data_IF_115165015973
#
_entry.id   IF_115165015973
#
_cell.length_a   1.000
_cell.length_b   1.000
_cell.length_c   1.000
_cell.angle_alpha   90.00
_cell.angle_beta   90.00
_cell.angle_gamma   90.00
#
_symmetry.space_group_name_H-M   'P 1'
#
loop_
_entity.id
_entity.type
_entity.pdbx_description
1 polymer ?
#
# COMPACT_ATOMS: atom_id res chain seq x y z
N UNK A 1 -22.61 7.84 -6.79
CA UNK A 1 -21.71 8.71 -7.89
C UNK A 1 -21.24 8.11 -9.09
N UNK A 2 -20.96 8.78 -10.18
CA UNK A 2 -20.57 8.15 -11.12
C UNK A 2 -18.75 7.36 -10.97
N UNK A 3 -19.23 6.77 -11.76
CA UNK A 3 -17.65 5.59 -11.69
C UNK A 3 -16.33 6.66 -12.68
N UNK A 4 -15.42 6.76 -12.30
CA UNK A 4 -14.57 7.16 -13.06
C UNK A 4 -13.26 8.05 -11.99
N UNK A 5 -12.13 8.59 -12.02
CA UNK A 5 -11.75 9.26 -11.15
C UNK A 5 -11.30 10.58 -12.45
N UNK A 6 -10.53 12.09 -11.75
CA UNK A 6 -10.11 13.16 -12.32
C UNK A 6 -9.48 12.98 -13.82
N UNK A 7 -8.49 12.10 -14.04
CA UNK A 7 -8.04 11.70 -14.96
C UNK A 7 -8.97 11.63 -16.07
N UNK A 8 -10.22 10.86 -16.04
CA UNK A 8 -11.02 10.80 -17.08
C UNK A 8 -11.76 12.31 -17.22
N UNK A 9 -12.45 12.90 -16.06
CA UNK A 9 -13.13 14.07 -16.17
C UNK A 9 -12.09 15.31 -17.41
N UNK A 10 -10.68 15.03 -17.03
CA UNK A 10 -9.83 15.85 -17.63
C UNK A 10 -9.88 15.66 -19.01
N UNK A 11 -10.05 14.17 -19.44
CA UNK A 11 -9.70 13.78 -20.86
C UNK A 11 -11.01 14.25 -21.34
N UNK A 12 -12.60 14.43 -20.87
CA UNK A 12 -13.94 14.61 -21.05
C UNK A 12 -13.78 16.08 -21.51
N UNK A 13 -13.46 16.89 -20.67
CA UNK A 13 -13.47 18.18 -20.68
C UNK A 13 -12.40 18.98 -20.71
N UNK A 14 -11.24 18.68 -20.33
CA UNK A 14 -9.98 19.76 -20.50
C UNK A 14 -9.09 19.05 -21.81
N UNK A 15 -7.81 18.70 -21.54
CA UNK A 15 -6.81 18.20 -22.53
C UNK A 15 -6.47 16.72 -21.99
N UNK A 16 -6.55 15.84 -23.16
CA UNK A 16 -6.32 14.59 -23.15
C UNK A 16 -4.53 14.17 -22.62
N UNK A 17 -3.71 15.29 -23.18
CA UNK A 17 -2.48 15.18 -22.79
C UNK A 17 -1.32 14.30 -23.80
N UNK A 18 -0.22 13.75 -23.23
CA UNK A 18 0.53 12.90 -23.74
C UNK A 18 0.16 11.67 -23.86
N UNK A 19 0.30 11.01 -25.49
CA UNK A 19 0.07 9.44 -25.84
C UNK A 19 1.21 8.59 -25.63
N UNK A 20 1.07 7.13 -24.64
CA UNK A 20 2.29 6.16 -25.30
C UNK A 20 1.84 5.87 -26.77
N UNK A 21 3.58 5.66 -27.24
CA UNK A 21 3.78 5.11 -27.60
C UNK A 21 4.20 3.83 -28.10
N UNK A 22 4.06 3.24 -29.46
CA UNK A 22 3.86 1.84 -29.67
C UNK A 22 5.14 1.19 -29.04
N UNK A 23 6.59 2.20 -29.23
CA UNK A 23 7.41 1.43 -28.36
C UNK A 23 7.61 1.57 -26.95
N UNK A 24 6.76 1.76 -26.09
CA UNK A 24 7.00 2.05 -25.10
C UNK A 24 7.41 3.68 -24.41
N UNK A 25 7.93 4.31 -25.03
CA UNK A 25 7.94 5.60 -24.75
C UNK A 25 6.75 6.45 -24.47
N UNK A 26 6.46 7.66 -24.54
CA UNK A 26 5.74 8.73 -24.78
C UNK A 26 5.59 9.57 -25.85
N UNK A 27 4.54 9.76 -26.62
CA UNK A 27 5.01 10.81 -27.96
C UNK A 27 5.14 12.30 -27.24
N UNK A 28 5.57 13.02 -28.32
CA UNK A 28 6.33 14.32 -27.82
C UNK A 28 5.59 15.21 -28.11
N UNK A 29 4.54 15.41 -29.36
CA UNK A 29 3.33 16.08 -29.36
C UNK A 29 2.26 15.23 -28.61
N UNK A 30 1.54 16.12 -27.60
CA UNK A 30 0.52 16.02 -27.18
C UNK A 30 -0.66 16.36 -27.61
N UNK A 31 -1.99 15.50 -27.39
CA UNK A 31 -3.46 15.73 -27.61
C UNK A 31 -4.08 16.39 -26.86
N UNK A 32 -4.22 17.75 -27.90
CA UNK A 32 -4.60 19.06 -26.61
C UNK A 32 -6.12 19.23 -26.69
N UNK A 33 -6.79 18.24 -27.87
CA UNK A 33 -8.37 18.53 -27.73
C UNK A 33 -8.63 17.33 -26.70
N UNK A 34 -10.44 17.80 -26.16
CA UNK A 34 -10.94 17.13 -25.28
C UNK A 34 -12.20 16.11 -26.23
N UNK A 35 -12.37 15.22 -25.27
CA UNK A 35 -13.45 14.06 -26.43
C UNK A 35 -14.80 14.95 -26.03
N UNK A 36 -15.27 16.29 -25.66
CA UNK A 36 -16.57 16.91 -26.29
C UNK A 36 -16.72 17.61 -27.14
N UNK A 37 -15.14 18.44 -27.23
CA UNK A 37 -15.08 19.02 -28.73
C UNK A 37 -14.63 18.21 -30.06
N UNK A 38 -14.13 16.88 -29.32
CA UNK A 38 -13.88 15.93 -30.86
C UNK A 38 -12.15 15.82 -31.29
N UNK A 39 -11.68 14.75 -31.08
CA UNK A 39 -10.18 15.14 -32.13
C UNK A 39 -10.21 15.09 -33.41
N UNK A 40 -8.95 15.78 -33.66
CA UNK A 40 -8.71 16.17 -35.11
C UNK A 40 -8.47 14.51 -35.39
N UNK A 41 -8.27 14.55 -36.59
CA UNK A 41 -7.85 12.99 -37.79
C UNK A 41 -6.48 12.77 -37.55
N UNK A 42 -5.43 13.68 -36.59
CA UNK A 42 -4.26 12.98 -36.68
C UNK A 42 -3.80 12.67 -34.86
N UNK A 43 -5.22 13.43 -34.18
CA UNK A 43 -5.04 13.16 -32.42
C UNK A 43 -5.60 12.22 -32.67
N UNK A 44 -6.75 11.84 -33.00
CA UNK A 44 -7.25 10.55 -33.04
C UNK A 44 -6.62 9.38 -33.78
N UNK A 45 -5.75 9.41 -34.90
CA UNK A 45 -4.64 8.32 -34.97
C UNK A 45 -3.53 8.29 -33.99
N UNK A 46 -3.18 9.24 -33.22
CA UNK A 46 -2.07 9.25 -31.80
C UNK A 46 -3.11 8.16 -31.11
N UNK A 47 -4.25 8.94 -31.10
CA UNK A 47 -4.81 8.13 -29.35
C UNK A 47 -5.00 6.47 -29.71
N UNK A 48 -5.38 6.41 -30.98
CA UNK A 48 -5.39 5.13 -31.52
C UNK A 48 -3.87 3.72 -30.64
N UNK A 49 -3.21 4.40 -31.42
CA UNK A 49 -1.84 3.60 -30.29
C UNK A 49 -2.10 2.76 -28.99
N UNK A 50 -2.62 4.38 -28.40
CA UNK A 50 -2.17 4.21 -26.72
C UNK A 50 -3.51 3.12 -26.20
N UNK A 51 -4.41 3.21 -27.02
CA UNK A 51 -5.87 2.66 -26.62
C UNK A 51 -5.80 0.82 -27.17
N UNK A 52 -4.97 0.61 -28.72
CA UNK A 52 -4.28 -0.42 -28.75
C UNK A 52 -3.54 -1.11 -27.83
N UNK A 53 -2.40 -0.72 -27.37
CA UNK A 53 -1.39 -1.14 -26.80
C UNK A 53 -2.18 -1.08 -24.90
N UNK A 54 -3.59 -0.05 -24.45
CA UNK A 54 -3.76 -0.53 -23.31
C UNK A 54 -4.80 -1.80 -23.66
N UNK A 55 -5.56 -2.26 -24.85
CA UNK A 55 -6.20 -3.64 -24.85
C UNK A 55 -4.81 -4.80 -24.79
N UNK A 56 -4.15 -4.58 -25.83
CA UNK A 56 -2.96 -5.81 -25.47
C UNK A 56 -2.89 -6.17 -24.08
N UNK A 57 -2.19 -4.71 -23.25
CA UNK A 57 -1.94 -4.88 -21.82
C UNK A 57 -2.83 -5.59 -20.88
N UNK A 58 -3.70 -5.43 -21.41
CA UNK A 58 -5.14 -5.91 -20.09
C UNK A 58 -5.43 -7.20 -20.76
N UNK A 59 -5.29 -7.80 -22.04
CA UNK A 59 -5.80 -9.04 -21.85
C UNK A 59 -4.18 -10.32 -21.87
N UNK A 60 -2.89 -9.26 -21.51
CA UNK A 60 -1.48 -10.44 -21.42
C UNK A 60 -1.81 -10.23 -19.71
N UNK A 61 -2.26 -8.93 -19.21
CA UNK A 61 -2.05 -8.40 -17.94
C UNK A 61 -2.80 -9.52 -16.89
N UNK A 62 -4.16 -10.24 -17.53
CA UNK A 62 -4.99 -10.87 -17.05
C UNK A 62 -4.44 -12.29 -16.32
N UNK A 63 -3.95 -13.27 -17.75
CA UNK A 63 -3.09 -14.01 -16.96
C UNK A 63 -1.83 -13.95 -15.97
N UNK A 64 -1.20 -12.97 -15.94
CA UNK A 64 -0.36 -12.65 -14.62
C UNK A 64 -1.23 -12.44 -13.77
N UNK A 65 -2.58 -11.49 -13.38
CA UNK A 65 -3.30 -12.13 -12.06
C UNK A 65 -3.42 -13.22 -11.74
N UNK A 66 -4.42 -14.21 -12.64
CA UNK A 66 -4.73 -15.59 -12.51
C UNK A 66 -3.47 -16.21 -11.81
N UNK A 67 -1.66 -16.16 -12.63
CA UNK A 67 -1.37 -16.86 -11.57
C UNK A 67 -0.39 -16.11 -10.49
N UNK A 68 -0.35 -14.97 -10.53
CA UNK A 68 -0.45 -14.13 -8.57
C UNK A 68 -0.88 -15.08 -8.01
N UNK A 69 -3.11 -15.14 -8.15
CA UNK A 69 -3.09 -15.55 -7.17
C UNK A 69 -3.27 -16.99 -7.21
N UNK A 70 -2.80 -18.27 -8.36
CA UNK A 70 -2.25 -19.37 -8.23
C UNK A 70 -1.32 -19.59 -6.75
N UNK A 71 -0.31 -18.71 -7.17
CA UNK A 71 1.05 -18.32 -5.95
C UNK A 71 0.79 -18.03 -4.71
N UNK A 72 -0.16 -17.04 -4.73
CA UNK A 72 -1.17 -16.65 -3.60
C UNK A 72 -1.42 -18.05 -2.60
N UNK A 73 -2.48 -18.73 -3.25
CA UNK A 73 -3.43 -20.22 -2.74
C UNK A 73 -2.22 -20.87 -2.58
N UNK A 74 -1.29 -21.43 -3.13
CA UNK A 74 -0.09 -22.45 -2.85
C UNK A 74 0.59 -22.36 -2.02
N UNK A 75 1.05 -20.88 -1.43
CA UNK A 75 2.00 -20.40 -0.37
C UNK A 75 0.82 -20.14 0.71
N UNK A 76 -0.48 -19.77 1.14
CA UNK A 76 -1.43 -19.29 1.90
C UNK A 76 -2.20 -20.56 2.50
N UNK A 77 -2.67 -21.80 2.12
CA UNK A 77 -3.52 -22.28 2.14
C UNK A 77 -3.13 -23.60 3.13
N UNK A 78 -2.30 -23.36 3.63
CA UNK A 78 -1.71 -24.26 5.01
C UNK A 78 -1.86 -23.13 6.38
N UNK A 79 -2.11 -21.75 5.54
CA UNK A 79 -2.79 -20.84 7.01
C UNK A 79 -4.34 -20.86 6.84
N UNK A 80 -4.42 -22.12 8.35
CA UNK A 80 -5.89 -22.32 8.67
C UNK A 80 -6.08 -21.91 10.23
N UNK A 81 -7.28 -21.66 10.57
CA UNK A 81 -7.81 -21.55 12.05
C UNK A 81 -7.51 -22.80 12.89
N UNK A 82 -6.35 -22.73 13.61
CA UNK A 82 -5.76 -24.21 14.72
C UNK A 82 -6.79 -24.29 15.93
N UNK A 83 -6.61 -23.24 16.66
CA UNK A 83 -7.17 -23.27 17.91
C UNK A 83 -7.93 -21.83 18.59
N UNK A 84 -8.77 -22.22 18.98
CA UNK A 84 -9.41 -20.49 19.78
C UNK A 84 -8.40 -19.85 20.38
N UNK A 85 -7.42 -20.23 21.02
CA UNK A 85 -6.61 -19.04 21.86
C UNK A 85 -5.05 -19.20 21.67
N UNK A 86 -4.49 -18.53 21.15
CA UNK A 86 -3.11 -18.69 21.12
C UNK A 86 -2.52 -18.09 22.43
N UNK A 87 -3.01 -17.71 23.68
CA UNK A 87 -2.69 -16.96 24.61
C UNK A 87 -1.45 -15.21 24.44
N UNK A 88 -1.75 -15.29 23.76
CA UNK A 88 -0.54 -13.93 23.22
C UNK A 88 -1.54 -12.29 23.62
N UNK A 89 -0.46 -11.83 25.06
CA UNK A 89 -0.91 -10.41 24.95
C UNK A 89 -0.77 -9.38 24.66
N UNK A 90 0.52 -9.79 23.31
CA UNK A 90 0.65 -8.43 22.26
C UNK A 90 -0.39 -8.23 21.55
N UNK A 91 -0.42 -6.76 21.20
CA UNK A 91 -1.48 -6.78 20.04
C UNK A 91 -1.26 -5.61 19.19
N UNK A 92 -1.83 -5.14 17.88
CA UNK A 92 -1.48 -3.83 17.54
C UNK A 92 -2.19 -2.76 17.53
N UNK A 93 -1.70 -1.98 17.86
CA UNK A 93 -2.22 -0.41 18.05
C UNK A 93 -3.36 -0.26 16.44
N UNK A 94 -4.06 0.63 16.44
CA UNK A 94 -5.13 0.55 15.44
C UNK A 94 -5.05 2.21 15.80
N UNK A 95 -5.48 2.92 14.33
CA UNK A 95 -6.23 4.19 14.59
C UNK A 95 -6.57 4.74 12.51
N UNK A 96 -6.93 5.45 12.81
CA UNK A 96 -7.68 5.81 11.60
C UNK A 96 -6.59 6.04 10.72
N UNK A 97 -6.41 5.87 9.32
CA UNK A 97 -5.60 6.21 8.08
C UNK A 97 -6.38 7.21 7.36
N UNK A 98 -5.21 7.86 7.58
CA UNK A 98 -5.47 9.66 6.78
C UNK A 98 -4.37 9.69 5.76
N UNK A 99 -4.22 10.70 4.65
CA UNK A 99 -3.19 10.79 4.12
C UNK A 99 -3.53 12.81 3.66
N UNK A 100 -2.67 13.28 4.42
CA UNK A 100 -3.41 14.92 4.82
C UNK A 100 -4.48 15.24 5.14
N UNK A 101 -5.38 15.72 4.94
CA UNK A 101 -6.59 16.06 5.21
C UNK A 101 -8.08 14.73 4.98
N UNK A 102 -7.46 13.78 3.97
CA UNK A 102 -8.32 13.22 3.32
C UNK A 102 -8.55 12.06 4.62
N UNK A 103 -9.51 11.33 4.60
CA UNK A 103 -9.61 10.44 5.71
C UNK A 103 -9.96 9.05 4.72
N UNK A 104 -8.63 8.02 4.55
CA UNK A 104 -8.91 6.83 3.88
C UNK A 104 -9.77 5.88 4.29
N UNK A 105 -9.40 5.82 5.49
CA UNK A 105 -10.08 4.29 6.42
C UNK A 105 -10.53 5.12 8.13
N UNK A 106 -11.79 4.85 7.87
CA UNK A 106 -11.95 5.35 9.49
C UNK A 106 -11.39 4.52 10.76
N UNK A 107 -11.49 4.48 11.27
CA UNK A 107 -11.12 4.03 12.65
C UNK A 107 -12.48 2.44 13.10
N UNK A 108 -13.46 2.87 12.95
CA UNK A 108 -14.56 2.10 12.90
C UNK A 108 -14.47 1.16 12.12
N UNK A 109 -14.33 1.19 10.70
CA UNK A 109 -13.83 0.22 9.71
C UNK A 109 -12.66 -0.78 10.33
N UNK A 110 -11.80 -0.22 11.02
CA UNK A 110 -11.19 -1.19 11.22
C UNK A 110 -11.02 -1.97 12.55
N UNK A 111 -12.47 -1.61 13.45
CA UNK A 111 -12.42 -2.15 14.93
C UNK A 111 -13.25 -3.72 14.44
N UNK A 112 -14.71 -3.21 13.49
CA UNK A 112 -15.52 -3.92 13.40
C UNK A 112 -14.96 -5.35 13.04
N UNK A 113 -15.21 -6.55 13.82
CA UNK A 113 -14.82 -7.94 13.56
C UNK A 113 -13.90 -8.82 14.25
N UNK A 114 -13.05 -7.58 14.71
CA UNK A 114 -11.48 -7.44 15.79
C UNK A 114 -11.81 -7.97 17.44
N UNK A 115 -11.22 -8.63 17.91
CA UNK A 115 -10.72 -8.70 19.66
C UNK A 115 -10.07 -8.02 19.72
N UNK A 116 -10.54 -7.44 21.20
CA UNK A 116 -9.57 -6.38 21.72
C UNK A 116 -8.22 -7.03 22.21
N UNK A 117 -7.43 -6.42 22.38
CA UNK A 117 -5.80 -7.55 22.83
C UNK A 117 -5.80 -6.55 24.46
N UNK A 118 -6.82 -5.47 24.96
CA UNK A 118 -6.72 -4.17 26.26
C UNK A 118 -7.93 -3.52 26.50
N UNK A 119 -8.10 -3.89 27.53
CA UNK A 119 -10.01 -3.12 27.19
C UNK A 119 -9.19 -1.59 27.16
N UNK A 120 -10.35 -1.06 26.44
CA UNK A 120 -10.94 0.71 25.95
C UNK A 120 -11.63 1.20 26.99
N UNK A 121 -11.00 2.38 27.60
CA UNK A 121 -11.63 3.43 28.03
C UNK A 121 -11.79 4.68 27.50
N UNK A 122 -13.08 4.71 28.02
CA UNK A 122 -13.30 6.31 27.79
C UNK A 122 -12.33 7.15 28.18
N UNK A 123 -11.86 8.17 27.59
CA UNK A 123 -10.94 8.86 27.66
C UNK A 123 -11.25 10.73 28.58
N UNK A 124 -12.86 10.19 28.93
CA UNK A 124 -13.60 11.61 29.60
C UNK A 124 -13.92 11.11 30.83
N UNK A 125 -14.66 9.77 30.93
CA UNK A 125 -15.05 9.34 32.31
C UNK A 125 -13.97 8.44 32.95
N UNK A 126 -13.17 8.23 32.11
CA UNK A 126 -12.41 6.47 32.31
C UNK A 126 -13.03 4.95 33.12
N UNK A 127 -14.13 4.96 32.51
CA UNK A 127 -15.28 4.05 32.52
C UNK A 127 -14.65 3.26 31.26
N UNK A 128 -14.62 1.52 31.19
CA UNK A 128 -14.73 1.07 30.18
C UNK A 128 -15.76 0.36 29.49
N UNK A 129 -15.47 1.06 28.47
CA UNK A 129 -16.26 1.11 26.90
C UNK A 129 -16.28 -0.19 26.77
N UNK A 130 -15.36 -0.74 26.41
CA UNK A 130 -15.10 -2.30 26.02
C UNK A 130 -13.70 -2.96 26.41
N UNK A 131 -13.86 -4.40 26.76
CA UNK A 131 -13.29 -5.28 27.62
C UNK A 131 -12.46 -5.90 27.44
N UNK A 132 -11.13 -6.08 27.15
CA UNK A 132 -10.13 -7.07 26.74
C UNK A 132 -10.76 -8.32 26.12
N UNK A 133 -10.32 -8.36 25.38
CA UNK A 133 -10.72 -10.09 25.00
C UNK A 133 -12.14 -10.22 24.45
N UNK A 134 -12.96 -9.48 23.83
CA UNK A 134 -14.13 -9.08 23.05
C UNK A 134 -14.35 -8.90 21.90
N UNK A 135 -14.44 -9.24 20.91
CA UNK A 135 -14.94 -9.57 19.83
C UNK A 135 -15.56 -7.86 19.50
N UNK A 136 -15.56 -7.06 18.85
CA UNK A 136 -16.37 -5.34 18.47
C UNK A 136 -17.20 -5.90 17.27
N UNK A 137 -18.06 -4.92 17.78
CA UNK A 137 -19.47 -5.76 16.70
C UNK A 137 -19.59 -4.33 16.33
N UNK A 138 -20.75 -3.81 15.65
CA UNK A 138 -21.02 -2.60 15.00
C UNK A 138 -21.53 -1.42 16.17
N UNK A 139 -22.14 -1.70 16.92
CA UNK A 139 -22.54 -0.93 17.86
C UNK A 139 -21.34 -0.59 18.54
N UNK A 140 -20.47 -1.45 19.72
CA UNK A 140 -19.45 -1.85 20.21
C UNK A 140 -18.56 -0.42 19.78
N UNK A 141 -18.77 -0.77 18.28
CA UNK A 141 -17.01 -0.07 17.65
C UNK A 141 -17.59 1.56 17.51
N UNK A 142 -18.94 1.77 17.16
CA UNK A 142 -19.64 3.34 17.27
C UNK A 142 -19.38 3.68 18.61
N UNK A 143 -19.60 2.84 19.83
CA UNK A 143 -19.57 3.55 21.28
C UNK A 143 -17.88 4.32 21.64
N UNK A 144 -16.77 3.09 21.12
CA UNK A 144 -15.90 3.54 20.91
C UNK A 144 -15.81 5.02 20.30
N UNK A 145 -15.93 5.20 18.44
CA UNK A 145 -15.72 5.75 17.95
C UNK A 145 -16.38 7.14 18.69
N UNK A 146 -17.58 7.33 18.97
CA UNK A 146 -18.43 8.67 19.43
C UNK A 146 -17.48 9.02 21.05
N UNK A 147 -17.12 8.24 21.73
CA UNK A 147 -16.40 8.68 22.88
C UNK A 147 -15.18 9.13 22.70
N UNK A 148 -15.03 9.08 21.78
CA UNK A 148 -13.47 10.32 21.20
C UNK A 148 -12.71 9.21 21.18
N UNK A 149 -12.15 7.99 21.34
CA UNK A 149 -10.86 7.04 20.87
C UNK A 149 -10.62 7.27 19.59
N UNK A 150 -9.11 7.81 19.82
CA UNK A 150 -8.15 7.94 18.36
C UNK A 150 -7.85 6.79 17.97
N UNK A 151 -7.39 6.27 18.93
CA UNK A 151 -6.44 4.59 19.15
C UNK A 151 -6.90 3.52 19.77
N UNK A 152 -7.39 1.79 19.44
CA UNK A 152 -7.26 0.88 20.59
C UNK A 152 -6.49 -0.20 19.55
N UNK A 153 -6.01 -0.98 21.03
CA UNK A 153 -4.83 -1.50 20.59
C UNK A 153 -5.75 -3.41 20.40
N UNK A 154 -5.81 -3.96 19.40
CA UNK A 154 -6.38 -5.11 19.05
C UNK A 154 -5.68 -6.61 18.43
N UNK A 155 -6.34 -7.48 18.96
CA UNK A 155 -5.49 -8.54 18.54
C UNK A 155 -5.08 -8.55 16.75
N UNK A 156 -4.02 -9.33 16.67
CA UNK A 156 -4.06 -9.21 14.97
C UNK A 156 -3.34 -11.00 15.12
N UNK A 157 -3.51 -11.31 13.14
CA UNK A 157 -2.62 -12.46 12.82
C UNK A 157 -1.05 -12.34 13.16
N UNK A 158 -0.61 -11.22 12.94
CA UNK A 158 0.79 -10.28 13.14
C UNK A 158 1.66 -10.71 14.35
N UNK A 159 0.69 -11.14 15.42
CA UNK A 159 1.02 -10.90 16.40
C UNK A 159 0.66 -12.23 17.60
N UNK A 160 0.61 -12.95 16.82
CA UNK A 160 -0.39 -14.47 16.89
C UNK A 160 0.78 -15.37 17.06
N UNK A 161 0.72 -16.18 18.77
CA UNK A 161 1.24 -16.92 19.06
C UNK A 161 1.10 -18.58 18.26
N UNK A 162 0.28 -18.97 17.72
CA UNK A 162 0.09 -19.83 17.15
C UNK A 162 1.06 -20.57 15.74
N UNK A 163 1.88 -21.60 15.88
CA UNK A 163 2.78 -21.91 15.25
C UNK A 163 2.85 -22.41 13.38
N UNK A 164 1.52 -22.67 13.36
CA UNK A 164 0.98 -23.18 12.33
C UNK A 164 -0.09 -22.59 11.99
N UNK A 165 -0.68 -21.41 11.21
CA UNK A 165 -1.78 -21.17 10.94
C UNK A 165 -2.04 -19.91 11.83
N UNK A 166 -3.33 -19.78 12.69
CA UNK A 166 -3.67 -18.25 13.50
C UNK A 166 -4.49 -19.01 14.12
N UNK A 167 -4.50 -18.33 15.29
CA UNK A 167 -5.97 -18.20 16.19
C UNK A 167 -7.23 -17.76 15.82
N UNK A 168 -8.48 -18.58 16.40
CA UNK A 168 -9.56 -17.67 16.30
C UNK A 168 -10.15 -16.19 16.61
N UNK A 169 -9.23 -15.69 17.97
CA UNK A 169 -9.57 -14.56 18.50
C UNK A 169 -8.56 -13.75 17.78
N UNK A 170 -7.00 -14.06 16.74
CA UNK A 170 -6.36 -13.40 16.55
C UNK A 170 -7.00 -13.09 15.20
N UNK A 171 -7.55 -13.77 14.48
CA UNK A 171 -8.32 -13.79 13.07
C UNK A 171 -9.28 -12.59 13.12
N UNK A 172 -10.71 -13.21 14.50
CA UNK A 172 -11.50 -11.97 14.47
C UNK A 172 -12.71 -12.91 13.84
N UNK A 173 -13.77 -12.21 13.54
CA UNK A 173 -15.02 -12.85 12.55
C UNK A 173 -14.76 -12.83 11.06
N UNK A 174 -15.74 -13.98 10.96
CA UNK A 174 -15.45 -14.36 9.57
C UNK A 174 -16.67 -13.32 8.94
N UNK A 175 -16.40 -12.24 7.67
CA UNK A 175 -17.02 -11.67 7.02
C UNK A 175 -18.17 -12.10 6.14
N UNK A 176 -18.19 -13.43 6.04
CA UNK A 176 -19.50 -14.14 5.67
C UNK A 176 -20.70 -14.39 6.24
N UNK A 177 -20.54 -14.30 7.53
CA UNK A 177 -21.74 -14.82 8.13
C UNK A 177 -21.60 -13.66 9.32
N UNK A 178 -20.93 -12.80 9.34
CA UNK A 178 -21.05 -12.03 10.62
C UNK A 178 -20.38 -12.43 12.22
N UNK A 179 -20.37 -13.75 12.21
CA UNK A 179 -20.08 -15.00 13.62
C UNK A 179 -18.34 -14.84 13.81
N UNK A 180 -17.97 -15.50 14.47
CA UNK A 180 -16.73 -16.09 14.99
C UNK A 180 -16.21 -16.46 14.26
N UNK A 181 -14.82 -16.42 13.34
CA UNK A 181 -14.05 -17.53 12.56
C UNK A 181 -14.50 -19.31 13.40
N UNK A 182 -14.63 -20.06 12.63
CA UNK A 182 -15.04 -21.63 13.27
C UNK A 182 -13.29 -22.54 12.87
N UNK A 183 -12.99 -23.04 14.02
CA UNK A 183 -11.76 -23.73 13.92
C UNK A 183 -11.94 -24.93 12.30
N UNK A 184 -10.49 -24.69 11.63
CA UNK A 184 -10.28 -25.68 10.55
C UNK A 184 -10.65 -24.62 9.10
N UNK A 185 -11.15 -23.31 9.57
CA UNK A 185 -11.42 -22.57 8.51
C UNK A 185 -9.96 -21.96 7.65
N UNK A 186 -10.10 -21.90 6.42
CA UNK A 186 -8.85 -21.92 5.48
C UNK A 186 -8.82 -20.21 5.15
N UNK A 187 -8.53 -19.75 5.95
CA UNK A 187 -8.61 -18.36 6.05
C UNK A 187 -7.79 -17.68 5.29
N UNK A 188 -5.85 -18.42 4.62
CA UNK A 188 -5.36 -17.91 4.12
C UNK A 188 -5.75 -18.21 2.82
N UNK A 189 -6.39 -19.05 2.34
CA UNK A 189 -6.58 -19.38 1.08
C UNK A 189 -7.53 -18.44 0.91
N UNK A 190 -8.82 -18.06 1.82
CA UNK A 190 -9.66 -16.44 1.46
C UNK A 190 -9.16 -15.36 1.19
N UNK A 191 -7.74 -15.19 2.17
CA UNK A 191 -7.02 -13.97 1.87
C UNK A 191 -6.43 -14.09 0.77
N UNK A 192 -5.64 -14.83 0.46
CA UNK A 192 -5.20 -14.89 -1.27
C UNK A 192 -6.31 -15.01 -2.60
N UNK A 193 -7.31 -15.05 -2.15
CA UNK A 193 -8.84 -15.07 -3.40
C UNK A 193 -8.91 -13.49 -3.61
N UNK A 194 -9.14 -13.10 -2.26
CA UNK A 194 -9.57 -11.12 -1.93
C UNK A 194 -8.52 -10.16 -2.46
N UNK A 195 -7.31 -10.84 -2.35
CA UNK A 195 -6.24 -9.71 -2.93
C UNK A 195 -6.11 -10.77 -4.38
N UNK A 196 -6.22 -11.99 -5.05
CA UNK A 196 -6.01 -12.04 -6.08
C UNK A 196 -7.07 -11.30 -7.14
N UNK A 197 -8.27 -11.48 -6.51
CA UNK A 197 -10.03 -10.98 -7.28
C UNK A 197 -10.10 -10.06 -7.98
N UNK A 198 -9.98 -9.14 -7.42
CA UNK A 198 -9.59 -7.18 -7.50
C UNK A 198 -7.87 -7.06 -9.30
N UNK A 199 -7.39 -7.98 -8.54
CA UNK A 199 -6.04 -8.02 -9.88
C UNK A 199 -6.63 -8.13 -10.91
N UNK A 200 -7.61 -8.73 -11.42
CA UNK A 200 -8.36 -8.68 -12.88
C UNK A 200 -8.49 -7.09 -13.06
N UNK A 201 -9.19 -6.55 -11.84
CA UNK A 201 -9.81 -5.09 -11.91
C UNK A 201 -8.84 -3.96 -12.02
N UNK A 202 -8.19 -4.66 -11.61
CA UNK A 202 -6.78 -3.39 -11.41
C UNK A 202 -6.03 -3.13 -12.87
N UNK A 203 -6.33 -4.68 -13.39
CA UNK A 203 -5.48 -4.74 -14.92
C UNK A 203 -6.55 -3.82 -16.14
N UNK A 204 -7.67 -3.69 -15.88
CA UNK A 204 -9.00 -3.52 -16.88
C UNK A 204 -9.13 -1.78 -16.20
N UNK A 205 -8.25 -1.25 -14.84
CA UNK A 205 -8.22 0.12 -14.60
C UNK A 205 -7.30 0.52 -15.81
N UNK A 206 -6.23 0.37 -16.32
CA UNK A 206 -5.22 0.97 -16.85
C UNK A 206 -5.56 0.96 -18.73
N UNK A 207 -7.24 0.08 -18.80
CA UNK A 207 -8.02 0.19 -19.73
C UNK A 207 -8.67 1.69 -20.33
N UNK A 208 -8.55 2.03 -18.97
CA UNK A 208 -9.84 3.15 -19.24
C UNK A 208 -9.13 4.76 -19.17
N UNK A 209 -7.86 4.64 -18.55
CA UNK A 209 -7.07 5.30 -19.11
C UNK A 209 -6.70 5.94 -20.50
N UNK A 210 -7.08 5.11 -21.23
CA UNK A 210 -6.78 5.39 -22.56
C UNK A 210 -5.73 5.64 -23.29
N UNK A 211 -4.62 4.59 -22.40
CA UNK A 211 -2.75 5.23 -23.24
C UNK A 211 -2.39 6.57 -22.94
N UNK A 212 -2.96 7.48 -22.14
CA UNK A 212 -2.30 8.58 -21.61
C UNK A 212 -1.02 8.20 -20.49
N UNK A 213 0.51 8.77 -21.18
CA UNK A 213 1.45 9.10 -19.79
C UNK A 213 1.14 9.23 -18.73
N UNK A 214 0.88 8.79 -17.91
CA UNK A 214 1.14 9.58 -16.34
C UNK A 214 2.84 9.86 -16.17
N UNK A 215 2.59 10.80 -15.30
CA UNK A 215 3.93 11.53 -14.78
C UNK A 215 5.07 10.70 -14.02
N UNK A 216 4.66 9.56 -13.59
CA UNK A 216 5.29 9.33 -12.52
C UNK A 216 5.86 7.39 -12.89
N UNK A 217 6.97 7.14 -13.22
CA UNK A 217 7.85 5.71 -13.59
C UNK A 217 7.60 5.12 -12.03
N UNK A 218 6.89 5.65 -11.71
CA UNK A 218 6.50 4.80 -10.34
C UNK A 218 5.79 3.38 -10.75
N UNK A 219 5.97 1.97 -10.33
CA UNK A 219 5.21 1.08 -10.75
C UNK A 219 4.24 0.77 -9.90
N UNK A 220 2.82 1.11 -10.48
CA UNK A 220 1.71 1.48 -9.85
C UNK A 220 0.57 -0.07 -10.23
N UNK A 221 0.08 -0.45 -9.15
CA UNK A 221 -1.01 -1.49 -9.65
C UNK A 221 -0.47 -2.87 -9.48
N UNK A 222 -1.02 -3.83 -9.92
CA UNK A 222 -0.70 -5.56 -9.82
C UNK A 222 0.94 -5.60 -10.14
N UNK A 223 1.56 -4.39 -11.09
CA UNK A 223 2.93 -4.94 -11.06
C UNK A 223 3.99 -4.55 -10.00
N UNK A 224 3.28 -3.30 -8.79
CA UNK A 224 3.39 -3.28 -7.80
C UNK A 224 3.19 -4.30 -6.58
N UNK A 225 2.28 -4.64 -6.61
CA UNK A 225 1.58 -5.99 -5.83
C UNK A 225 2.50 -6.80 -6.21
N UNK A 226 2.88 -7.38 -7.21
CA UNK A 226 3.65 -8.65 -7.49
C UNK A 226 5.28 -8.51 -6.94
N UNK A 227 5.67 -7.31 -7.44
CA UNK A 227 7.16 -6.90 -7.24
C UNK A 227 7.06 -6.84 -5.33
N UNK A 228 6.50 -6.98 -4.47
CA UNK A 228 6.11 -6.48 -2.83
C UNK A 228 6.32 -8.19 -2.68
N UNK A 229 4.92 -8.94 -2.99
CA UNK A 229 5.37 -10.57 -2.79
C UNK A 229 6.23 -11.44 -3.34
N UNK A 230 6.89 -11.09 -4.56
CA UNK A 230 8.38 -11.73 -4.48
C UNK A 230 9.44 -10.74 -4.24
N UNK A 231 9.30 -9.56 -3.01
CA UNK A 231 10.09 -9.07 -2.62
C UNK A 231 11.47 -8.72 -3.54
N UNK A 232 10.96 -8.45 -4.94
CA UNK A 232 11.83 -7.80 -6.37
C UNK A 232 12.32 -6.44 -5.39
N UNK A 233 13.65 -6.57 -5.83
CA UNK A 233 14.19 -4.92 -6.04
C UNK A 233 12.80 -3.70 -6.65
N UNK A 234 12.66 -2.93 -6.38
CA UNK A 234 11.61 -2.22 -7.05
C UNK A 234 12.12 -1.00 -8.17
N UNK A 235 11.93 -1.09 -8.71
CA UNK A 235 12.26 -0.06 -9.91
C UNK A 235 11.86 1.33 -9.42
N UNK A 236 13.06 2.14 -9.42
CA UNK A 236 13.28 3.49 -8.73
C UNK A 236 12.79 3.44 -7.14
N UNK A 237 13.85 1.95 -6.60
CA UNK A 237 14.68 1.98 -5.37
C UNK A 237 14.99 3.39 -4.64
N UNK A 238 14.16 3.63 -3.56
CA UNK A 238 14.16 4.85 -2.62
C UNK A 238 15.77 4.30 -1.71
N UNK A 239 16.82 5.23 -1.51
CA UNK A 239 17.79 5.20 -0.19
C UNK A 239 17.36 5.72 0.56
N UNK A 240 17.67 4.49 1.85
CA UNK A 240 17.14 4.85 3.12
C UNK A 240 18.06 4.78 4.09
N UNK A 241 17.89 5.68 5.00
CA UNK A 241 18.76 5.69 6.39
C UNK A 241 19.19 4.55 6.87
N UNK A 242 20.38 4.12 7.04
CA UNK A 242 20.94 3.03 8.37
C UNK A 242 21.16 3.48 9.96
N UNK A 243 21.16 5.00 9.45
CA UNK A 243 21.15 5.60 10.91
C UNK A 243 20.27 6.91 11.20
N UNK A 244 19.92 6.94 12.47
CA UNK A 244 19.20 7.96 13.16
C UNK A 244 19.76 8.73 13.46
N UNK A 245 19.38 10.52 13.21
CA UNK A 245 20.15 11.48 13.25
C UNK A 245 19.66 12.24 12.51
N UNK A 246 20.57 13.51 11.91
CA UNK A 246 20.51 14.61 11.20
C UNK A 246 20.71 14.95 10.60
N UNK A 247 20.37 15.09 9.17
CA UNK A 247 21.04 15.85 8.02
C UNK A 247 21.69 16.52 8.15
N UNK A 248 22.95 16.58 7.51
CA UNK A 248 23.83 17.72 8.29
C UNK A 248 24.54 18.55 6.47
N UNK A 249 24.39 17.99 5.21
CA UNK A 249 24.50 18.66 4.45
C UNK A 249 23.86 16.85 3.21
N UNK A 250 24.17 18.46 2.25
CA UNK A 250 23.36 17.22 0.57
C UNK A 250 24.43 18.38 -0.09
N UNK A 251 25.21 17.68 -0.25
CA UNK A 251 26.55 18.38 -1.43
C UNK A 251 26.25 17.31 -3.24
N UNK A 252 26.49 18.09 -4.33
CA UNK A 252 26.46 17.70 -5.76
C UNK A 252 27.85 17.27 -5.84
N UNK A 253 28.03 16.40 -6.25
CA UNK A 253 29.11 16.01 -7.12
C UNK A 253 28.98 15.62 -8.67
N UNK A 254 29.12 16.73 -9.06
CA UNK A 254 29.72 17.51 -10.70
C UNK A 254 30.35 16.44 -11.68
N UNK A 255 31.52 16.04 -10.97
CA UNK A 255 32.27 14.95 -11.73
C UNK A 255 31.35 13.47 -11.79
N UNK A 256 31.01 12.91 -10.87
CA UNK A 256 30.36 11.91 -10.81
C UNK A 256 28.77 11.86 -11.02
N UNK A 257 28.04 12.80 -11.09
CA UNK A 257 26.93 12.57 -11.46
C UNK A 257 25.66 12.48 -10.22
N UNK A 258 26.20 12.38 -9.38
CA UNK A 258 25.47 12.27 -7.92
C UNK A 258 25.65 13.48 -6.68
N UNK A 259 24.58 13.06 -6.09
CA UNK A 259 24.31 13.85 -4.70
C UNK A 259 24.97 13.24 -3.65
N UNK A 260 25.40 13.55 -2.40
CA UNK A 260 25.84 13.01 -1.04
C UNK A 260 24.94 13.58 -0.36
N UNK A 261 24.01 12.70 0.60
CA UNK A 261 23.54 13.31 1.37
C UNK A 261 24.56 12.30 2.62
N UNK A 262 24.40 13.48 3.93
CA UNK A 262 25.23 13.14 4.79
C UNK A 262 24.44 13.50 6.17
N UNK A 263 24.33 11.61 6.92
CA UNK A 263 23.34 12.40 8.19
C UNK A 263 24.29 11.51 8.96
N UNK A 264 24.22 12.57 10.25
CA UNK A 264 25.16 12.64 11.29
C UNK A 264 23.93 11.45 12.68
N UNK A 265 24.12 10.78 12.71
CA UNK A 265 23.88 9.84 14.26
C UNK A 265 24.61 10.19 15.52
N UNK A 266 24.15 9.73 16.74
CA UNK A 266 24.73 9.75 17.83
C UNK A 266 26.26 9.33 17.99
N UNK A 267 26.27 8.16 17.36
CA UNK A 267 27.67 7.41 17.33
C UNK A 267 28.22 7.35 15.96
N UNK A 268 27.33 7.35 14.99
CA UNK A 268 28.06 7.24 13.75
C UNK A 268 27.21 8.28 12.86
N UNK A 269 28.29 8.34 11.69
CA UNK A 269 27.85 9.08 10.42
C UNK A 269 27.93 8.70 9.05
N UNK A 270 26.81 8.48 8.58
CA UNK A 270 26.96 7.96 7.09
C UNK A 270 26.69 8.93 5.54
N UNK A 271 27.06 8.60 4.86
CA UNK A 271 27.37 9.33 3.44
C UNK A 271 26.82 8.65 2.97
N UNK A 272 25.64 9.01 1.75
CA UNK A 272 24.96 8.03 1.10
C UNK A 272 24.97 8.59 -0.43
N UNK A 273 25.15 8.36 -1.48
CA UNK A 273 25.41 8.24 -2.99
C UNK A 273 24.15 7.68 -3.59
N UNK A 274 23.44 9.24 -4.16
CA UNK A 274 22.40 9.05 -4.49
C UNK A 274 22.48 9.79 -6.27
N UNK A 275 22.26 9.18 -6.89
CA UNK A 275 21.97 9.87 -8.34
C UNK A 275 21.19 10.66 -8.60
N UNK A 276 21.92 11.49 -9.39
CA UNK A 276 20.84 13.38 -9.71
C UNK A 276 19.21 12.99 -10.61
N UNK A 277 18.90 11.62 -11.07
CA UNK A 277 17.72 11.34 -11.38
C UNK A 277 16.90 10.94 -10.72
N UNK A 278 17.51 10.93 -9.11
CA UNK A 278 16.65 10.81 -7.96
C UNK A 278 16.19 12.06 -7.19
N UNK A 279 14.97 12.18 -6.91
CA UNK A 279 14.22 13.16 -6.23
C UNK A 279 15.14 13.15 -4.65
N UNK A 280 15.46 14.27 -3.80
CA UNK A 280 15.96 13.74 -2.79
C UNK A 280 14.30 14.40 -1.70
N UNK A 281 13.78 13.36 -0.75
CA UNK A 281 12.82 13.58 0.22
C UNK A 281 12.94 14.01 1.32
N UNK A 282 14.50 14.83 1.73
CA UNK A 282 14.80 15.03 3.05
C UNK A 282 15.37 16.76 2.41
N UNK A 283 15.55 18.16 3.73
CA UNK A 283 16.28 18.97 3.57
C UNK A 283 17.27 18.63 4.46
N UNK A 284 18.66 19.59 4.56
CA UNK A 284 19.37 19.93 5.42
C UNK A 284 18.54 20.36 7.23
N UNK A 285 19.39 20.04 7.88
CA UNK A 285 18.89 20.25 8.62
C UNK A 285 17.36 18.98 9.69
N UNK A 286 17.09 18.33 8.66
CA UNK A 286 15.73 17.16 9.00
C UNK A 286 16.32 16.40 9.71
N UNK A 287 15.27 15.62 10.71
CA UNK A 287 15.98 14.67 11.64
C UNK A 287 15.32 13.20 11.08
N UNK A 288 15.89 12.45 10.47
CA UNK A 288 16.05 10.97 9.81
C UNK A 288 15.84 9.70 10.81
N UNK A 289 15.33 9.21 10.98
CA UNK A 289 15.06 7.75 11.53
C UNK A 289 15.72 6.43 11.05
N UNK A 290 16.44 5.78 11.21
CA UNK A 290 16.64 4.18 10.65
C UNK A 290 15.71 3.86 9.81
N UNK A 291 16.12 3.43 8.53
CA UNK A 291 14.77 3.20 7.60
C UNK A 291 14.08 4.16 6.70
N UNK A 292 14.35 5.24 7.70
CA UNK A 292 13.68 6.55 6.97
C UNK A 292 13.85 6.64 5.41
N UNK A 293 12.72 7.56 4.70
CA UNK A 293 13.81 7.52 2.72
C UNK A 293 14.38 9.00 2.89
N UNK A 294 15.29 8.69 2.28
CA UNK A 294 16.00 9.74 1.81
C UNK A 294 15.74 10.47 0.52
N UNK A 295 15.30 9.73 -0.24
CA UNK A 295 14.69 9.97 -1.44
C UNK A 295 13.46 9.09 -2.36
N UNK A 296 12.66 10.09 -3.09
CA UNK A 296 11.73 10.06 -3.09
C UNK A 296 11.71 8.39 -3.99
N UNK A 297 10.65 7.77 -3.55
CA UNK A 297 10.58 5.77 -4.12
C UNK A 297 10.09 4.93 -3.69
N UNK A 298 10.26 3.61 -3.93
CA UNK A 298 9.55 2.44 -3.20
C UNK A 298 11.10 1.81 -2.23
N UNK A 299 10.68 1.66 -0.89
CA UNK A 299 11.59 0.77 -0.24
C UNK A 299 11.74 -0.45 -0.76
N UNK A 300 13.09 -0.86 -0.59
CA UNK A 300 13.34 -2.19 -1.06
C UNK A 300 12.93 -3.03 0.19
N UNK A 301 12.25 -3.81 0.50
CA UNK A 301 11.85 -5.13 1.79
C UNK A 301 13.00 -5.60 2.47
N UNK A 302 13.82 -6.19 1.69
CA UNK A 302 14.84 -6.92 1.87
C UNK A 302 15.83 -6.00 2.62
N UNK A 303 16.05 -4.58 1.97
CA UNK A 303 16.76 -3.87 3.43
C UNK A 303 16.58 -3.42 4.22
N UNK A 304 14.83 -2.59 4.14
CA UNK A 304 14.14 -2.69 5.71
C UNK A 304 14.23 -3.27 6.58
N UNK A 305 14.03 -4.95 5.85
CA UNK A 305 14.48 -5.93 6.97
C UNK A 305 15.55 -5.87 7.84
N UNK A 306 16.69 -5.60 7.55
CA UNK A 306 18.05 -5.36 7.83
C UNK A 306 18.26 -4.10 8.58
N UNK A 307 17.69 -3.47 8.02
CA UNK A 307 18.14 -1.42 8.96
C UNK A 307 16.95 -1.94 9.98
N UNK A 308 15.97 -2.54 9.67
CA UNK A 308 15.33 -2.11 11.10
C UNK A 308 14.33 -3.99 11.61
N UNK A 309 13.31 -3.88 11.46
CA UNK A 309 13.09 -5.45 11.80
C UNK A 309 11.87 -5.87 10.91
N UNK A 310 11.32 -7.25 11.70
CA UNK A 310 10.49 -7.74 10.65
C UNK A 310 9.28 -6.92 10.66
N UNK A 311 8.91 -6.91 11.73
CA UNK A 311 7.32 -5.61 12.27
C UNK A 311 7.49 -4.57 11.61
N UNK A 312 8.10 -4.06 11.64
CA UNK A 312 8.18 -2.76 10.50
C UNK A 312 7.85 -2.68 8.88
N UNK A 313 8.71 -3.53 8.60
CA UNK A 313 8.66 -4.32 7.20
C UNK A 313 7.25 -4.57 6.31
N UNK A 314 6.83 -5.68 7.65
CA UNK A 314 5.48 -6.19 7.15
C UNK A 314 3.98 -5.01 7.30
N UNK A 315 4.60 -3.77 8.40
CA UNK A 315 3.59 -3.32 7.94
C UNK A 315 3.84 -2.45 6.52
N UNK A 316 4.71 -2.07 6.58
CA UNK A 316 5.09 -1.37 5.05
C UNK A 316 4.68 -2.20 3.84
N UNK A 317 4.47 -3.61 3.81
CA UNK A 317 4.55 -4.39 2.61
C UNK A 317 2.36 -3.76 2.91
N UNK A 318 1.96 -4.58 4.12
CA UNK A 318 0.94 -3.84 3.99
C UNK A 318 -0.23 -2.62 3.49
N UNK A 319 0.91 -1.71 4.23
CA UNK A 319 0.49 -0.33 3.69
C UNK A 319 0.60 -0.27 2.05
N UNK A 320 1.50 -0.04 1.40
CA UNK A 320 2.22 -0.39 -0.03
C UNK A 320 0.70 -1.24 -0.99
N UNK A 321 0.51 -2.32 -0.27
CA UNK A 321 -0.82 -3.25 -0.89
C UNK A 321 -1.71 -2.62 -1.02
N UNK A 322 -1.70 -1.97 0.70
CA UNK A 322 -3.28 -1.13 0.17
C UNK A 322 -3.29 0.13 -0.45
N UNK A 323 -2.12 0.61 -0.53
CA UNK A 323 -2.20 2.03 -1.68
C UNK A 323 -2.29 1.51 -3.10
N UNK A 324 -2.35 0.00 -3.48
CA UNK A 324 -2.61 -0.74 -4.74
C UNK A 324 -3.71 -0.74 -4.93
N UNK A 325 -4.47 -1.00 -3.75
CA UNK A 325 -5.80 -1.48 -3.83
C UNK A 325 -7.13 -0.45 -3.67
#
# INVERSE_FOLDING_TARGET
>A
GARGNISNFTQLAGMRGLMAAPNGGMMEIPVTSNFREGLSVLEMFMSTHGARKGMTDTALKTANSGYLTRRLVDVAQDVIIREEDCGTDRGLTVHAITEGDEMIEPLFDRLVGRYTSKSVYDPETHEVICPADVLMDEDMAHKIVDAGVTEVTIRSVFTCNTQHGVCKKCYGMNLATGDDVEVGEAVGTVAAQSIGEPGTQLTMRNFHNGGVAGAADITQGLPRVQELFEARNPKGRATISEVTGEVTSIEEDPAEHTRQITVKGQTDTRTYDVPYTASVAVAEGDHVVRGDKLTLGSIDPKELIRVRDALTTEKYILSEIQKAY
#
